data_IF_272491308801
#
_entry.id   IF_272491308801
#
_cell.length_a   1.000
_cell.length_b   1.000
_cell.length_c   1.000
_cell.angle_alpha   90.00
_cell.angle_beta   90.00
_cell.angle_gamma   90.00
#
_symmetry.space_group_name_H-M   'P 1'
#
loop_
_entity.id
_entity.type
_entity.pdbx_description
1 polymer ?
#
# COMPACT_ATOMS: atom_id res chain seq x y z
N UNK A 1 18.55 -24.62 -13.65
CA UNK A 1 19.01 -23.38 -12.95
C UNK A 1 18.55 -22.82 -13.17
N UNK A 2 18.10 -21.81 -11.67
CA UNK A 2 17.34 -20.72 -11.64
C UNK A 2 18.38 -19.66 -11.53
N UNK A 3 18.25 -18.56 -13.04
CA UNK A 3 18.97 -17.35 -13.20
C UNK A 3 18.81 -16.79 -11.80
N UNK A 4 20.49 -16.47 -11.31
CA UNK A 4 20.45 -14.92 -10.16
C UNK A 4 20.95 -14.35 -10.82
N UNK A 5 19.62 -13.05 -11.34
CA UNK A 5 19.45 -12.10 -12.01
C UNK A 5 19.92 -10.94 -10.74
N UNK A 6 20.96 -10.63 -11.18
CA UNK A 6 21.44 -9.72 -10.40
C UNK A 6 20.88 -8.27 -9.99
N UNK A 7 20.10 -7.78 -9.18
CA UNK A 7 19.36 -6.62 -9.45
C UNK A 7 20.07 -5.74 -9.34
N UNK A 8 19.97 -4.24 -9.79
CA UNK A 8 20.79 -3.00 -9.71
C UNK A 8 20.43 -2.60 -8.80
N UNK A 9 21.58 -1.90 -8.08
CA UNK A 9 20.93 -0.99 -6.99
C UNK A 9 19.67 0.15 -6.79
N UNK A 10 19.57 0.82 -8.21
CA UNK A 10 18.51 1.62 -8.84
C UNK A 10 16.91 0.30 -8.40
N UNK A 11 17.10 -0.83 -8.85
CA UNK A 11 15.93 -1.53 -8.59
C UNK A 11 15.38 -2.05 -7.41
N UNK A 12 16.57 -2.34 -6.56
CA UNK A 12 16.64 -2.49 -5.03
C UNK A 12 15.92 -1.66 -4.36
N UNK A 13 16.16 -0.42 -4.46
CA UNK A 13 15.90 0.99 -3.49
C UNK A 13 14.55 1.21 -3.80
N UNK A 14 14.08 0.87 -5.50
CA UNK A 14 12.52 1.43 -5.71
C UNK A 14 12.16 0.24 -6.79
N UNK A 15 11.64 -1.08 -6.55
CA UNK A 15 11.28 -1.90 -7.70
C UNK A 15 9.82 -1.36 -8.47
N UNK A 16 9.66 -0.39 -8.12
CA UNK A 16 8.02 0.21 -8.75
C UNK A 16 8.42 1.03 -9.24
N UNK A 17 9.77 1.66 -9.97
CA UNK A 17 9.75 3.12 -10.17
C UNK A 17 8.78 3.29 -11.49
N UNK A 18 8.47 2.36 -11.96
CA UNK A 18 7.73 2.60 -13.64
C UNK A 18 6.10 2.66 -13.04
N UNK A 19 6.17 2.26 -12.26
CA UNK A 19 4.42 2.06 -11.84
C UNK A 19 4.01 3.48 -10.41
N UNK A 20 3.27 3.80 -11.03
CA UNK A 20 2.34 4.89 -9.84
C UNK A 20 2.12 4.29 -9.22
N UNK A 21 2.10 4.76 -7.74
CA UNK A 21 1.46 4.00 -6.53
C UNK A 21 0.22 3.72 -6.83
N UNK A 22 -0.60 4.75 -7.47
CA UNK A 22 -2.37 4.50 -7.26
C UNK A 22 -2.52 2.98 -8.40
N UNK A 23 -1.89 2.92 -9.30
CA UNK A 23 -1.82 1.43 -10.46
C UNK A 23 -1.55 0.31 -9.55
N UNK A 24 -0.86 0.23 -8.38
CA UNK A 24 0.05 -0.87 -7.44
C UNK A 24 -1.20 -1.24 -6.79
N UNK A 25 -2.16 0.21 -5.85
CA UNK A 25 -2.64 -0.11 -5.16
C UNK A 25 -4.51 -0.43 -5.37
N UNK A 26 -4.50 -0.14 -6.59
CA UNK A 26 -5.53 -0.64 -7.97
C UNK A 26 -5.51 -2.29 -7.70
N UNK A 27 -4.59 -2.78 -8.38
CA UNK A 27 -4.00 -4.27 -8.84
C UNK A 27 -4.18 -4.64 -7.86
N UNK A 28 -3.77 -4.38 -6.36
CA UNK A 28 -3.57 -5.15 -5.11
C UNK A 28 -4.79 -5.21 -3.94
N UNK A 29 -5.79 -4.61 -5.12
CA UNK A 29 -7.36 -4.30 -4.51
C UNK A 29 -7.15 -3.41 -3.20
N UNK A 30 -6.67 -2.52 -3.12
CA UNK A 30 -6.28 -2.27 -1.48
C UNK A 30 -7.42 -1.72 -1.50
N UNK A 31 -8.25 -1.04 -0.31
CA UNK A 31 -8.90 -0.42 0.68
C UNK A 31 -8.57 1.03 0.24
N UNK A 32 -9.41 1.99 -0.01
CA UNK A 32 -9.11 2.83 -0.24
C UNK A 32 -9.67 4.16 1.20
N UNK A 33 -8.59 4.74 1.81
CA UNK A 33 -9.04 5.50 3.20
C UNK A 33 -8.67 6.88 3.39
N UNK A 34 -8.82 7.53 2.12
CA UNK A 34 -8.86 8.98 1.95
C UNK A 34 -10.45 9.36 2.41
N UNK A 35 -11.40 8.77 2.15
CA UNK A 35 -12.57 9.58 2.93
C UNK A 35 -13.11 8.25 3.40
N UNK A 36 -12.97 7.33 4.05
CA UNK A 36 -13.66 6.13 4.53
C UNK A 36 -12.61 5.23 5.31
N UNK A 37 -11.94 6.31 6.13
CA UNK A 37 -11.28 6.09 7.17
C UNK A 37 -11.79 6.17 8.67
N UNK A 38 -12.00 5.48 9.97
CA UNK A 38 -11.94 6.48 11.33
C UNK A 38 -10.85 5.91 11.65
N UNK A 39 -10.07 7.15 12.92
CA UNK A 39 -9.25 7.05 13.62
C UNK A 39 -9.41 6.43 15.27
N UNK A 40 -8.97 5.62 15.62
CA UNK A 40 -9.67 5.02 17.09
C UNK A 40 -8.11 5.74 18.19
N UNK A 41 -8.34 6.07 18.73
CA UNK A 41 -7.20 6.53 20.03
C UNK A 41 -7.48 5.11 20.90
N UNK A 42 -6.01 4.96 21.14
CA UNK A 42 -5.80 3.88 22.48
C UNK A 42 -5.73 4.02 23.31
N UNK A 43 -5.55 5.84 24.10
CA UNK A 43 -4.88 6.38 24.98
C UNK A 43 -3.44 5.97 25.87
N UNK A 44 -2.78 5.34 24.82
CA UNK A 44 -1.12 5.61 25.41
C UNK A 44 -0.44 5.77 24.39
N UNK A 45 -0.71 6.69 23.39
CA UNK A 45 -0.28 7.78 22.30
C UNK A 45 -0.05 7.10 21.21
N UNK A 46 -0.48 5.95 20.85
CA UNK A 46 -1.02 5.26 19.81
C UNK A 46 -2.71 5.39 19.47
N UNK A 47 -2.80 5.17 18.16
CA UNK A 47 -4.08 5.21 17.41
C UNK A 47 -4.00 4.28 16.48
N UNK A 48 -5.33 3.38 16.25
CA UNK A 48 -5.82 2.70 14.70
C UNK A 48 -6.28 3.00 13.78
N UNK A 49 -5.68 3.59 12.91
CA UNK A 49 -6.36 3.69 11.56
C UNK A 49 -7.50 2.16 10.90
N UNK A 50 -9.00 2.32 11.43
CA UNK A 50 -10.17 1.53 10.61
C UNK A 50 -10.38 1.90 8.93
N UNK A 51 -11.31 1.37 8.47
CA UNK A 51 -11.71 1.48 7.30
C UNK A 51 -13.41 1.79 7.95
N UNK A 52 -14.12 2.32 7.26
CA UNK A 52 -15.52 2.66 7.88
C UNK A 52 -16.30 1.43 6.61
N UNK A 53 -15.74 1.27 5.32
CA UNK A 53 -16.43 0.39 4.50
C UNK A 53 -15.11 -0.08 4.08
N UNK A 54 -15.23 -1.69 4.04
CA UNK A 54 -13.81 -2.61 3.36
C UNK A 54 -14.28 -3.08 1.85
N UNK A 55 -15.23 -2.52 1.27
CA UNK A 55 -15.79 -2.51 0.03
C UNK A 55 -15.03 -1.27 -0.93
N UNK A 56 -15.15 -0.31 -1.01
CA UNK A 56 -14.20 1.01 -1.21
C UNK A 56 -12.82 0.69 -1.57
N UNK A 57 -12.87 0.67 -2.50
CA UNK A 57 -11.34 0.19 -2.72
C UNK A 57 -10.72 0.85 -3.90
N UNK A 58 -9.44 1.07 -4.76
CA UNK A 58 -8.62 1.58 -5.84
C UNK A 58 -9.31 1.47 -6.76
N UNK A 59 -9.41 2.14 -8.10
CA UNK A 59 -9.94 1.74 -9.03
C UNK A 59 -8.86 1.66 -10.06
#
# INVERSE_FOLDING_TARGET
MKENRIKSLEYLSNPFLDVPLYKRLAKKNAIDLRNNKKVIDLGNGYSVVKSIDNTIRFK
#
